data_IF_427006604757
#
_entry.id   IF_427006604757
#
_cell.length_a   1.000
_cell.length_b   1.000
_cell.length_c   1.000
_cell.angle_alpha   90.00
_cell.angle_beta   90.00
_cell.angle_gamma   90.00
#
_symmetry.space_group_name_H-M   'P 1'
#
loop_
_entity.id
_entity.type
_entity.pdbx_description
1 polymer ?
#
# COMPACT_ATOMS: atom_id res chain seq x y z
N UNK A 1 -33.86 -8.29 -29.58
CA UNK A 1 -33.69 -6.45 -29.43
C UNK A 1 -35.23 -5.50 -29.63
N UNK A 2 -35.35 -4.78 -29.43
CA UNK A 2 -36.20 -4.13 -30.54
C UNK A 2 -35.82 -2.87 -30.87
N UNK A 3 -35.91 -2.08 -31.92
CA UNK A 3 -35.23 -0.89 -32.50
C UNK A 3 -35.30 0.41 -31.06
N UNK A 4 -35.96 0.43 -30.10
CA UNK A 4 -36.79 1.41 -29.58
C UNK A 4 -35.83 0.63 -27.91
N UNK A 5 -35.45 -0.46 -27.55
CA UNK A 5 -34.36 -0.17 -26.64
C UNK A 5 -33.09 0.13 -27.16
N UNK A 6 -32.82 0.07 -28.53
CA UNK A 6 -31.40 0.33 -28.95
C UNK A 6 -31.46 1.72 -28.51
N UNK A 7 -32.53 2.71 -29.05
CA UNK A 7 -32.52 4.18 -29.30
C UNK A 7 -32.38 4.95 -27.87
N UNK A 8 -33.38 4.17 -26.93
CA UNK A 8 -33.30 4.17 -25.04
C UNK A 8 -31.41 4.42 -24.43
N UNK A 9 -30.65 2.97 -24.92
CA UNK A 9 -29.36 2.85 -24.64
C UNK A 9 -28.46 3.50 -25.48
N UNK A 10 -28.76 4.23 -26.27
CA UNK A 10 -27.87 5.28 -27.12
C UNK A 10 -28.20 6.86 -26.75
N UNK A 11 -29.17 7.11 -26.28
CA UNK A 11 -29.34 8.07 -25.93
C UNK A 11 -29.15 8.28 -24.26
N UNK A 12 -28.95 6.74 -23.49
CA UNK A 12 -28.37 7.27 -22.36
C UNK A 12 -27.13 6.85 -22.23
N UNK A 13 -26.69 6.53 -23.27
CA UNK A 13 -25.07 6.66 -23.28
C UNK A 13 -24.53 8.12 -23.89
N UNK A 14 -25.47 8.98 -24.41
CA UNK A 14 -25.10 10.47 -24.75
C UNK A 14 -25.45 11.77 -23.71
N UNK A 15 -25.92 11.10 -23.21
CA UNK A 15 -26.30 12.15 -21.93
C UNK A 15 -25.46 12.87 -21.09
N UNK A 16 -24.88 13.99 -20.58
CA UNK A 16 -23.99 14.38 -19.88
C UNK A 16 -23.79 14.02 -18.67
N UNK A 17 -22.69 13.10 -18.01
CA UNK A 17 -22.70 12.77 -16.78
C UNK A 17 -22.08 13.64 -15.80
N UNK A 18 -22.22 13.46 -14.78
CA UNK A 18 -21.10 14.64 -13.47
C UNK A 18 -20.39 13.31 -12.18
N UNK A 19 -19.44 12.86 -12.41
CA UNK A 19 -18.81 12.00 -11.62
C UNK A 19 -18.45 12.94 -10.08
N UNK A 20 -17.88 11.92 -9.35
CA UNK A 20 -17.62 12.78 -8.16
C UNK A 20 -16.21 11.90 -7.71
N UNK A 21 -14.99 11.82 -7.52
CA UNK A 21 -13.78 11.01 -7.09
C UNK A 21 -13.78 11.35 -5.61
N UNK A 22 -12.85 10.38 -5.32
CA UNK A 22 -12.32 10.28 -3.69
C UNK A 22 -11.94 11.25 -3.09
N UNK A 23 -11.05 12.68 -3.97
CA UNK A 23 -10.96 14.11 -3.40
C UNK A 23 -12.00 14.97 -3.90
N UNK A 24 -13.07 14.33 -3.96
CA UNK A 24 -14.65 15.08 -4.09
C UNK A 24 -14.45 16.26 -5.33
N UNK A 25 -13.69 15.87 -6.18
CA UNK A 25 -13.82 16.36 -7.75
C UNK A 25 -14.62 16.30 -8.62
N UNK A 26 -15.56 17.16 -8.78
CA UNK A 26 -16.58 16.89 -10.15
C UNK A 26 -15.59 16.71 -11.63
N UNK A 27 -16.23 15.76 -12.09
CA UNK A 27 -15.47 15.24 -13.30
C UNK A 27 -16.64 15.51 -14.75
N UNK A 28 -16.94 16.41 -15.02
CA UNK A 28 -17.95 16.50 -16.40
C UNK A 28 -17.91 15.97 -17.71
N UNK A 29 -18.35 14.43 -17.91
CA UNK A 29 -18.58 13.62 -19.07
C UNK A 29 -19.25 14.18 -20.26
N UNK A 30 -18.87 14.32 -21.40
CA UNK A 30 -20.24 14.39 -22.20
C UNK A 30 -21.16 12.90 -22.33
N UNK A 31 -20.61 12.02 -21.80
CA UNK A 31 -21.48 10.93 -22.09
C UNK A 31 -20.70 9.40 -21.04
N UNK A 32 -21.39 8.01 -21.08
CA UNK A 32 -20.66 7.30 -20.35
C UNK A 32 -19.25 7.17 -21.06
N UNK A 33 -18.21 6.87 -20.16
CA UNK A 33 -16.85 6.62 -20.56
C UNK A 33 -17.08 5.18 -21.34
N UNK A 34 -16.85 5.24 -22.68
CA UNK A 34 -16.24 4.16 -23.67
C UNK A 34 -15.37 3.39 -23.76
N UNK A 35 -13.93 4.39 -23.36
CA UNK A 35 -12.77 4.05 -23.36
C UNK A 35 -12.04 4.94 -21.88
N UNK A 36 -11.88 3.25 -21.21
CA UNK A 36 -11.66 3.45 -20.07
C UNK A 36 -10.18 3.24 -19.73
N UNK A 37 -8.88 3.90 -19.39
CA UNK A 37 -7.72 3.46 -18.87
C UNK A 37 -7.48 3.07 -17.16
N UNK A 38 -7.18 2.20 -16.99
CA UNK A 38 -7.10 2.44 -15.27
C UNK A 38 -5.53 2.14 -15.62
N UNK A 39 -4.50 3.28 -14.41
CA UNK A 39 -3.74 3.31 -13.91
C UNK A 39 -3.06 2.99 -12.46
N UNK A 40 -3.76 1.85 -11.93
CA UNK A 40 -4.16 1.68 -10.71
C UNK A 40 -4.13 -0.14 -10.57
N UNK A 41 -3.73 -0.84 -10.04
CA UNK A 41 -4.32 -2.61 -9.87
C UNK A 41 -5.34 -2.21 -9.18
N UNK A 42 -5.84 -2.11 -7.83
CA UNK A 42 -6.59 -1.94 -7.38
C UNK A 42 -8.15 -1.62 -8.31
N UNK A 43 -8.01 -0.32 -8.77
CA UNK A 43 -8.96 0.66 -9.14
C UNK A 43 -9.57 -0.70 -10.56
N UNK A 44 -8.38 -1.12 -11.68
CA UNK A 44 -8.23 -2.17 -12.91
C UNK A 44 -9.63 -3.31 -11.95
N UNK A 45 -8.73 -3.79 -10.32
CA UNK A 45 -10.16 -4.71 -10.18
C UNK A 45 -11.53 -4.35 -9.69
N UNK A 46 -11.68 -3.16 -9.38
CA UNK A 46 -12.71 -2.81 -8.89
C UNK A 46 -13.41 -2.43 -9.96
N UNK A 47 -12.85 -2.09 -11.21
CA UNK A 47 -13.65 -1.91 -12.77
C UNK A 47 -14.01 -3.13 -12.91
N UNK A 48 -13.81 -4.09 -12.89
CA UNK A 48 -14.13 -5.37 -13.39
C UNK A 48 -14.62 -5.99 -12.61
N UNK A 49 -14.78 -5.81 -11.41
CA UNK A 49 -15.75 -6.67 -10.62
C UNK A 49 -17.06 -5.59 -10.68
N UNK A 50 -16.86 -4.26 -10.90
CA UNK A 50 -18.38 -3.38 -11.33
C UNK A 50 -19.14 -3.84 -12.76
N UNK A 51 -18.48 -5.06 -13.00
CA UNK A 51 -18.89 -5.45 -14.36
C UNK A 51 -18.29 -4.24 -16.29
N UNK A 52 -17.56 -3.60 -15.54
CA UNK A 52 -17.08 -2.30 -16.43
C UNK A 52 -15.60 -3.11 -17.41
N UNK A 53 -15.32 -3.69 -17.25
CA UNK A 53 -14.16 -4.69 -17.85
C UNK A 53 -14.29 -4.24 -19.19
N UNK A 54 -15.18 -4.56 -19.97
CA UNK A 54 -15.35 -4.59 -21.65
C UNK A 54 -14.82 -3.08 -22.07
N UNK A 55 -15.15 -2.18 -21.20
CA UNK A 55 -14.22 -0.84 -21.07
C UNK A 55 -13.14 -0.36 -21.11
N UNK A 56 -12.59 -1.14 -20.43
CA UNK A 56 -10.91 -1.07 -20.14
C UNK A 56 -10.64 -1.58 -21.58
N UNK A 57 -9.43 -0.22 -22.27
CA UNK A 57 -8.80 -0.64 -23.60
C UNK A 57 -7.35 -0.49 -23.06
N UNK A 58 -6.95 -0.07 -21.92
CA UNK A 58 -5.71 -0.48 -21.22
C UNK A 58 -5.64 -0.29 -19.96
N UNK A 59 -4.37 -1.20 -19.32
CA UNK A 59 -3.76 -0.70 -17.90
C UNK A 59 -2.78 -0.61 -17.68
N UNK A 60 -2.27 -0.57 -16.45
CA UNK A 60 -0.82 -0.52 -16.17
C UNK A 60 -0.16 -1.20 -15.92
N UNK A 61 1.08 -1.42 -15.96
CA UNK A 61 2.02 -2.82 -15.82
C UNK A 61 1.76 -3.83 -14.64
N UNK A 62 1.23 -3.36 -13.80
CA UNK A 62 1.00 -4.27 -12.81
C UNK A 62 -0.18 -5.01 -12.39
N UNK A 63 -1.07 -4.89 -13.41
CA UNK A 63 -2.82 -4.51 -13.20
C UNK A 63 -2.95 -6.06 -14.23
N UNK A 64 -2.90 -7.67 -13.23
CA UNK A 64 -2.87 -8.61 -13.92
C UNK A 64 -3.82 -9.74 -13.63
N UNK A 65 -5.20 -8.92 -12.42
CA UNK A 65 -6.41 -9.37 -12.07
C UNK A 65 -7.33 -8.56 -12.42
N UNK A 66 -8.53 -9.11 -12.72
CA UNK A 66 -8.68 -10.95 -13.19
C UNK A 66 -8.09 -11.34 -14.55
N UNK A 67 -7.74 -12.57 -14.67
CA UNK A 67 -7.50 -12.94 -15.82
C UNK A 67 -7.10 -11.95 -17.48
N UNK A 68 -8.54 -11.66 -17.41
CA UNK A 68 -8.90 -10.63 -18.60
C UNK A 68 -8.24 -9.14 -18.49
N UNK A 69 -7.53 -9.01 -17.24
CA UNK A 69 -6.58 -7.60 -17.18
C UNK A 69 -5.84 -7.80 -17.69
N UNK A 70 -5.04 -8.91 -17.50
CA UNK A 70 -3.53 -9.18 -18.04
C UNK A 70 -3.62 -9.56 -19.61
N UNK A 71 -4.29 -9.47 -20.69
CA UNK A 71 -4.80 -9.38 -21.68
C UNK A 71 -4.66 -7.77 -22.21
N UNK A 72 -5.34 -7.20 -21.49
CA UNK A 72 -5.32 -5.57 -22.36
C UNK A 72 -3.84 -4.92 -22.17
N UNK A 73 -3.50 -3.88 -23.32
CA UNK A 73 -2.60 -3.50 -22.94
C UNK A 73 -1.93 -2.73 -22.16
N UNK A 74 -0.71 -2.29 -21.80
CA UNK A 74 0.03 -2.21 -20.69
C UNK A 74 0.90 -0.74 -20.92
N UNK A 75 0.22 -0.14 -20.11
CA UNK A 75 0.72 1.67 -20.34
C UNK A 75 2.14 1.59 -19.77
N UNK A 76 3.48 1.32 -19.94
CA UNK A 76 4.45 1.50 -19.08
C UNK A 76 6.09 2.22 -19.70
N UNK A 77 6.45 2.96 -19.27
CA UNK A 77 8.05 3.54 -19.88
C UNK A 77 8.38 3.76 -18.16
N UNK A 78 9.12 2.81 -17.24
CA UNK A 78 9.99 3.34 -15.98
C UNK A 78 10.43 4.44 -16.10
N UNK A 79 9.86 5.62 -15.38
CA UNK A 79 9.29 5.34 -13.81
C UNK A 79 7.58 6.17 -13.56
N UNK A 80 6.75 6.26 -15.41
CA UNK A 80 5.98 6.67 -15.54
C UNK A 80 4.95 6.11 -16.87
N UNK A 81 3.47 6.35 -16.89
CA UNK A 81 2.62 5.85 -17.91
C UNK A 81 3.19 7.07 -19.01
N UNK A 82 3.39 5.87 -20.06
CA UNK A 82 4.26 6.57 -21.41
C UNK A 82 2.74 7.32 -21.82
N UNK A 83 2.65 8.52 -21.83
CA UNK A 83 2.06 9.97 -22.09
C UNK A 83 1.08 10.42 -23.41
N UNK A 84 2.03 9.64 -24.17
CA UNK A 84 1.79 9.68 -25.78
C UNK A 84 0.77 8.73 -26.50
N UNK A 85 1.25 7.26 -25.78
CA UNK A 85 0.70 5.75 -25.54
C UNK A 85 -1.10 6.07 -25.07
N UNK A 86 -0.84 6.91 -23.96
CA UNK A 86 -2.10 6.98 -23.38
C UNK A 86 -2.85 7.83 -24.36
N UNK A 87 -2.81 8.70 -25.18
CA UNK A 87 -3.41 9.85 -25.76
C UNK A 87 -3.69 9.05 -27.03
N UNK A 88 -2.91 8.56 -27.43
CA UNK A 88 -2.91 7.62 -29.15
C UNK A 88 -4.21 6.61 -28.54
N UNK A 89 -4.70 6.24 -27.26
CA UNK A 89 -5.63 4.98 -27.00
C UNK A 89 -7.36 6.42 -26.98
N UNK A 90 -6.74 7.48 -27.14
CA UNK A 90 -8.13 8.30 -27.13
C UNK A 90 -9.18 7.95 -26.12
N UNK A 91 -8.63 7.76 -24.20
CA UNK A 91 -9.53 7.70 -23.37
C UNK A 91 -10.25 8.93 -23.29
N UNK A 92 -11.97 8.49 -22.75
CA UNK A 92 -12.91 8.98 -22.52
C UNK A 92 -12.49 9.40 -20.71
N UNK A 93 -11.57 8.75 -20.52
CA UNK A 93 -11.66 8.68 -19.01
C UNK A 93 -10.17 8.25 -18.44
N UNK A 94 -9.74 8.07 -17.29
CA UNK A 94 -8.48 7.84 -16.89
C UNK A 94 -8.99 7.70 -15.30
N UNK A 95 -9.06 5.99 -14.67
CA UNK A 95 -8.47 6.45 -13.41
C UNK A 95 -7.39 6.18 -12.62
N UNK A 96 -6.95 6.98 -11.83
CA UNK A 96 -5.41 6.79 -11.40
C UNK A 96 -6.07 6.54 -9.66
N UNK A 97 -4.61 6.23 -9.28
CA UNK A 97 -4.45 6.14 -7.45
C UNK A 97 -3.56 7.31 -7.05
N UNK A 98 -4.70 8.46 -6.30
CA UNK A 98 -4.14 9.31 -5.89
C UNK A 98 -2.77 9.77 -5.14
N UNK A 99 -2.47 8.72 -4.04
CA UNK A 99 -1.21 8.84 -3.73
C UNK A 99 -0.28 7.64 -3.89
N UNK A 100 -0.49 6.13 -4.79
CA UNK A 100 0.39 5.76 -5.05
C UNK A 100 0.80 5.82 -6.78
N UNK A 101 0.29 7.09 -7.24
CA UNK A 101 1.48 7.52 -8.30
C UNK A 101 2.00 8.81 -7.56
N UNK A 102 2.81 9.12 -8.08
CA UNK A 102 3.96 10.16 -8.20
C UNK A 102 3.43 11.55 -8.15
N UNK A 103 3.50 12.37 -6.85
CA UNK A 103 3.30 13.60 -6.80
C UNK A 103 3.13 14.45 -7.98
N UNK A 104 2.10 14.53 -8.37
CA UNK A 104 1.48 15.09 -10.28
C UNK A 104 1.38 14.78 -11.23
N UNK A 105 0.74 13.32 -11.09
CA UNK A 105 0.43 12.70 -12.08
C UNK A 105 -1.18 12.99 -12.75
N UNK A 106 -2.13 13.18 -11.65
CA UNK A 106 -3.34 13.51 -11.97
C UNK A 106 -3.18 14.84 -12.43
N UNK A 107 -2.54 15.88 -11.87
CA UNK A 107 -2.63 17.14 -12.67
C UNK A 107 -1.94 17.31 -13.98
N UNK A 108 -0.76 16.44 -14.10
CA UNK A 108 -0.23 16.29 -15.34
C UNK A 108 -0.95 16.06 -16.60
N UNK A 109 -2.11 15.16 -16.02
CA UNK A 109 -2.55 13.99 -17.19
C UNK A 109 -4.13 15.58 -17.62
N UNK A 110 -4.50 15.82 -16.36
CA UNK A 110 -5.25 17.41 -16.30
C UNK A 110 -5.33 18.20 -17.17
N UNK A 111 -4.22 18.93 -17.09
CA UNK A 111 -3.42 19.70 -17.87
C UNK A 111 -2.84 19.59 -19.35
N UNK A 112 -2.89 18.46 -20.03
CA UNK A 112 -3.52 17.80 -20.97
C UNK A 112 -4.17 17.38 -22.21
N UNK A 113 -5.66 18.22 -20.98
CA UNK A 113 -7.08 17.67 -21.61
C UNK A 113 -7.97 16.46 -21.38
N UNK A 114 -6.95 15.65 -20.77
CA UNK A 114 -7.44 14.05 -20.27
C UNK A 114 -7.82 13.89 -19.18
N UNK A 115 -9.37 13.79 -18.97
CA UNK A 115 -10.05 13.48 -17.70
C UNK A 115 -9.95 12.58 -16.16
N UNK A 116 -9.74 12.59 -15.50
CA UNK A 116 -8.95 12.08 -14.77
C UNK A 116 -10.37 11.94 -13.58
N UNK A 117 -10.18 10.36 -12.99
CA UNK A 117 -10.88 9.94 -11.69
C UNK A 117 -10.18 9.72 -11.13
N UNK A 118 -10.02 10.15 -9.67
CA UNK A 118 -9.00 9.49 -8.80
C UNK A 118 -9.58 8.51 -8.04
N UNK A 119 -9.36 7.23 -7.97
CA UNK A 119 -9.98 6.42 -6.96
C UNK A 119 -9.00 6.16 -6.10
N UNK A 120 -9.20 6.33 -4.68
CA UNK A 120 -8.52 5.96 -3.27
C UNK A 120 -9.15 5.73 -1.46
N UNK A 121 -9.62 4.24 -1.76
CA UNK A 121 -10.29 4.12 -1.13
C UNK A 121 -9.44 3.97 0.33
N UNK A 122 -9.68 4.14 1.67
CA UNK A 122 -8.52 4.21 2.65
C UNK A 122 -9.37 3.05 3.70
N UNK A 123 -11.13 2.62 3.64
CA UNK A 123 -11.01 1.34 4.34
C UNK A 123 -11.40 0.39 3.60
N UNK A 124 -12.07 -1.05 3.87
CA UNK A 124 -12.68 -2.08 3.29
C UNK A 124 -13.73 -1.45 3.02
N UNK A 125 -14.82 -1.09 4.04
CA UNK A 125 -16.28 -0.45 3.53
C UNK A 125 -15.91 0.59 2.34
N UNK A 126 -14.80 1.81 2.63
CA UNK A 126 -14.56 2.24 0.98
C UNK A 126 -14.48 1.43 -0.04
N UNK A 127 -13.70 0.39 -0.02
CA UNK A 127 -13.96 -0.41 -1.04
C UNK A 127 -15.21 -0.78 -1.78
N UNK A 128 -16.20 -0.60 -1.00
CA UNK A 128 -17.59 -1.31 -1.02
C UNK A 128 -18.20 -0.46 -2.12
N UNK A 129 -17.95 1.37 -1.22
CA UNK A 129 -18.64 2.01 -1.70
C UNK A 129 -18.26 2.56 -3.10
N UNK A 130 -16.64 2.23 -3.38
CA UNK A 130 -15.69 2.32 -4.41
C UNK A 130 -16.46 1.35 -5.71
N UNK A 131 -16.55 0.59 -5.22
CA UNK A 131 -17.67 -0.65 -6.54
C UNK A 131 -18.94 -0.10 -6.91
N UNK A 132 -19.51 0.81 -5.78
CA UNK A 132 -21.06 1.55 -5.93
C UNK A 132 -20.91 2.42 -7.58
N UNK A 133 -20.09 3.37 -6.75
CA UNK A 133 -19.65 4.57 -7.40
C UNK A 133 -19.26 4.17 -8.81
N UNK A 134 -18.46 2.93 -8.87
CA UNK A 134 -18.17 2.92 -10.75
C UNK A 134 -19.01 2.63 -11.32
N UNK A 135 -20.58 1.90 -10.98
CA UNK A 135 -21.59 1.94 -11.47
C UNK A 135 -22.29 3.16 -12.20
N UNK A 136 -21.64 4.59 -12.12
CA UNK A 136 -21.88 6.09 -12.15
C UNK A 136 -21.39 6.32 -13.96
N UNK A 137 -20.31 5.41 -14.34
CA UNK A 137 -19.55 5.43 -15.41
C UNK A 137 -20.41 4.65 -16.19
N UNK A 138 -21.43 4.14 -16.14
CA UNK A 138 -22.17 2.76 -16.94
C UNK A 138 -23.37 3.29 -17.35
N UNK A 139 -24.03 2.22 -18.35
CA UNK A 139 -25.55 2.17 -17.98
C UNK A 139 -26.49 1.76 -17.20
N UNK A 140 -28.06 1.69 -17.49
CA UNK A 140 -28.64 1.39 -15.88
C UNK A 140 -27.91 0.21 -15.39
N UNK A 141 -27.75 -1.22 -16.45
CA UNK A 141 -27.29 -2.54 -16.24
C UNK A 141 -26.16 -2.64 -15.42
N UNK A 142 -25.18 -1.80 -15.73
CA UNK A 142 -23.66 -1.41 -15.16
C UNK A 142 -24.06 -0.83 -14.08
N UNK A 143 -24.87 0.08 -13.79
CA UNK A 143 -25.03 0.29 -12.41
C UNK A 143 -25.50 -0.70 -11.48
N UNK A 144 -26.41 -1.15 -11.96
CA UNK A 144 -27.14 -2.68 -11.20
C UNK A 144 -25.86 -3.78 -11.01
N UNK A 145 -25.45 -3.86 -11.96
CA UNK A 145 -24.12 -4.93 -11.63
C UNK A 145 -23.06 -4.24 -10.47
N UNK A 146 -22.76 -3.29 -10.83
CA UNK A 146 -21.98 -2.42 -9.87
C UNK A 146 -22.52 -2.53 -8.64
N UNK A 147 -23.77 -2.28 -8.04
CA UNK A 147 -24.66 -2.37 -6.84
C UNK A 147 -24.57 -3.32 -6.66
N UNK A 148 -25.01 -4.43 -7.16
CA UNK A 148 -24.65 -6.13 -6.64
C UNK A 148 -23.67 -6.72 -6.50
N UNK A 149 -22.07 -5.97 -7.13
CA UNK A 149 -21.13 -6.45 -6.49
C UNK A 149 -20.50 -5.73 -5.23
N UNK A 150 -21.30 -4.77 -4.88
CA UNK A 150 -20.96 -3.81 -3.45
C UNK A 150 -21.64 -4.54 -3.12
N UNK A 151 -22.89 -4.68 -2.51
CA UNK A 151 -24.14 -5.48 -1.82
C UNK A 151 -23.30 -6.92 -1.60
N UNK A 152 -22.49 -7.56 -2.32
CA UNK A 152 -21.85 -9.05 -2.23
C UNK A 152 -20.68 -8.46 -1.34
N UNK A 153 -19.77 -7.59 -1.67
CA UNK A 153 -18.48 -7.45 -0.97
C UNK A 153 -18.93 -6.98 0.85
N UNK A 154 -19.63 -6.03 0.56
CA UNK A 154 -20.35 -5.53 2.38
C UNK A 154 -21.07 -6.98 3.24
N UNK A 155 -21.88 -7.49 2.08
CA UNK A 155 -22.41 -9.21 2.80
C UNK A 155 -21.35 -10.46 3.49
N UNK A 156 -20.07 -10.18 2.18
CA UNK A 156 -18.96 -10.90 3.10
C UNK A 156 -18.12 -10.51 3.57
N UNK A 157 -18.28 -8.90 3.72
CA UNK A 157 -17.34 -8.27 4.80
C UNK A 157 -18.31 -8.38 6.48
N UNK A 158 -19.56 -8.39 6.14
CA UNK A 158 -20.56 -8.39 7.25
C UNK A 158 -20.22 -9.74 7.87
N UNK A 159 -20.42 -10.82 7.40
CA UNK A 159 -20.33 -12.30 7.91
C UNK A 159 -18.48 -12.88 8.19
N UNK A 160 -17.73 -12.03 7.76
CA UNK A 160 -16.27 -11.84 8.24
C UNK A 160 -16.30 -11.69 9.57
N UNK A 161 -16.81 -10.79 10.02
CA UNK A 161 -17.34 -9.49 10.68
C UNK A 161 -17.59 -10.48 11.97
N UNK A 162 -18.42 -10.51 11.44
CA UNK A 162 -19.66 -11.15 12.35
C UNK A 162 -18.42 -12.98 12.74
N UNK A 163 -18.63 -14.08 11.97
CA UNK A 163 -18.10 -15.16 11.73
C UNK A 163 -16.49 -14.83 13.20
N UNK A 164 -15.72 -13.46 13.39
CA UNK A 164 -14.65 -13.35 13.82
C UNK A 164 -14.79 -12.66 14.84
N UNK A 165 -15.85 -12.16 15.53
CA UNK A 165 -16.27 -11.22 16.51
C UNK A 165 -15.76 -11.73 17.90
N UNK A 166 -16.13 -13.10 18.25
CA UNK A 166 -15.51 -13.21 19.29
C UNK A 166 -14.71 -14.35 19.23
N UNK A 167 -13.67 -14.29 18.66
CA UNK A 167 -12.36 -15.00 18.54
C UNK A 167 -11.29 -14.37 19.54
N UNK A 168 -10.68 -14.68 19.99
CA UNK A 168 -9.53 -14.07 20.70
C UNK A 168 -8.21 -13.40 19.84
N UNK A 169 -8.02 -12.30 20.20
CA UNK A 169 -7.08 -11.32 19.45
C UNK A 169 -5.43 -12.12 18.93
N UNK A 170 -5.54 -12.03 17.63
CA UNK A 170 -3.88 -12.69 16.96
C UNK A 170 -3.28 -11.41 16.62
N UNK A 171 -2.10 -12.04 17.26
CA UNK A 171 -0.56 -10.84 16.68
C UNK A 171 -0.46 -11.40 14.89
N UNK A 172 -0.42 -10.15 14.89
CA UNK A 172 -0.43 -9.66 13.20
C UNK A 172 0.76 -9.41 12.87
N UNK A 173 1.72 -9.79 11.78
CA UNK A 173 2.71 -9.67 10.80
C UNK A 173 2.40 -9.31 10.05
N UNK A 174 2.57 -7.75 8.82
CA UNK A 174 2.50 -7.23 7.85
C UNK A 174 3.56 -7.19 7.39
N UNK A 175 4.13 -7.64 6.17
CA UNK A 175 5.19 -7.25 5.81
C UNK A 175 4.41 -6.64 4.42
N UNK A 176 5.08 -5.33 4.60
CA UNK A 176 4.77 -4.00 2.93
C UNK A 176 5.96 -3.63 2.23
N UNK A 177 6.03 -5.25 1.38
CA UNK A 177 7.38 -4.35 0.12
C UNK A 177 8.30 -4.57 0.59
N UNK A 178 9.46 -4.76 0.18
CA UNK A 178 11.04 -4.30 -0.08
C UNK A 178 11.23 -3.14 -0.45
N UNK A 179 10.64 -1.87 -0.84
CA UNK A 179 11.11 -0.45 -1.52
C UNK A 179 9.57 -0.12 -2.79
N UNK A 180 9.31 0.76 -2.73
CA UNK A 180 9.54 2.01 -1.84
C UNK A 180 9.07 2.50 -0.84
N UNK A 181 9.15 3.62 0.34
CA UNK A 181 8.49 3.82 1.29
C UNK A 181 7.43 3.66 1.66
N UNK A 182 6.85 3.03 2.12
CA UNK A 182 5.04 3.03 1.81
C UNK A 182 4.77 3.92 3.73
N UNK A 183 4.05 4.70 3.73
CA UNK A 183 3.02 5.06 5.10
C UNK A 183 2.32 4.31 5.85
N UNK A 184 2.11 3.79 7.16
CA UNK A 184 0.88 3.54 7.76
C UNK A 184 0.38 4.37 8.71
N UNK A 185 -1.14 4.19 8.71
CA UNK A 185 -1.63 5.21 9.25
C UNK A 185 -3.06 4.74 10.17
N UNK A 186 -3.45 5.10 11.05
CA UNK A 186 -4.86 5.15 10.93
C UNK A 186 -6.43 5.36 10.03
N UNK A 187 -5.49 6.03 8.59
CA UNK A 187 -6.28 6.59 7.41
C UNK A 187 -5.77 5.05 6.24
N UNK A 188 -5.56 3.92 6.40
CA UNK A 188 -4.99 2.99 5.84
C UNK A 188 -5.63 1.72 6.40
N UNK A 189 -4.77 0.70 5.25
CA UNK A 189 -5.63 -0.63 5.72
C UNK A 189 -5.18 -0.80 7.22
N UNK A 190 -3.77 -0.92 7.81
CA UNK A 190 -3.03 -1.20 8.72
C UNK A 190 -4.07 -0.61 10.22
N UNK A 191 -4.10 0.55 9.92
CA UNK A 191 -4.67 1.64 11.15
C UNK A 191 -6.11 1.04 11.43
N UNK A 192 -7.24 0.81 10.07
CA UNK A 192 -8.71 0.32 9.81
C UNK A 192 -8.71 -0.92 10.47
N UNK A 193 -8.06 -1.87 10.25
CA UNK A 193 -7.87 -3.20 10.61
C UNK A 193 -7.26 -3.24 12.54
N UNK A 194 -6.81 -2.22 13.00
CA UNK A 194 -6.08 -2.36 14.04
C UNK A 194 -7.39 -1.49 15.01
N UNK A 195 -8.01 -0.83 14.32
CA UNK A 195 -9.26 -0.07 15.21
C UNK A 195 -10.36 -1.11 14.65
N UNK A 196 -10.64 -1.99 13.97
CA UNK A 196 -11.77 -3.11 14.09
C UNK A 196 -11.92 -4.24 14.59
N UNK A 197 -10.66 -4.48 15.28
CA UNK A 197 -9.81 -5.91 15.93
C UNK A 197 -10.22 -4.56 17.30
N UNK A 198 -10.08 -3.50 17.69
CA UNK A 198 -10.05 -3.00 19.14
C UNK A 198 -11.17 -2.64 19.51
N UNK A 199 -12.37 -2.19 18.08
CA UNK A 199 -13.80 -2.22 18.28
C UNK A 199 -14.31 -3.59 18.64
N UNK A 200 -13.80 -4.58 17.87
CA UNK A 200 -14.55 -6.16 18.01
C UNK A 200 -14.04 -6.99 19.27
N UNK A 201 -12.90 -6.29 20.32
CA UNK A 201 -12.56 -6.41 21.85
C UNK A 201 -13.35 -5.58 22.53
N UNK A 202 -13.97 -5.13 22.09
CA UNK A 202 -14.96 -4.53 23.15
C UNK A 202 -14.51 -3.07 23.48
N UNK A 203 -13.45 -2.73 22.71
CA UNK A 203 -12.68 -1.77 23.57
C UNK A 203 -12.82 -0.46 23.43
N UNK A 204 -12.58 0.50 24.44
CA UNK A 204 -13.31 1.91 24.40
C UNK A 204 -12.33 2.55 23.31
N UNK A 205 -12.44 4.02 23.16
CA UNK A 205 -11.57 5.10 22.47
C UNK A 205 -10.27 4.80 23.80
N UNK A 206 -10.52 4.58 25.06
CA UNK A 206 -9.19 4.85 25.91
C UNK A 206 -8.69 3.79 25.54
N UNK A 207 -9.15 2.52 25.68
CA UNK A 207 -8.69 1.37 25.64
C UNK A 207 -7.67 1.10 24.56
N UNK A 208 -8.41 1.48 23.00
CA UNK A 208 -7.70 1.79 22.02
C UNK A 208 -6.36 2.59 22.25
N UNK A 209 -6.26 3.34 23.03
CA UNK A 209 -5.12 4.39 23.07
C UNK A 209 -4.05 3.80 24.04
N UNK A 210 -4.65 2.96 25.30
CA UNK A 210 -3.70 1.91 25.50
C UNK A 210 -2.78 0.78 25.15
N UNK A 211 -3.98 0.20 24.08
CA UNK A 211 -3.38 -0.76 23.39
C UNK A 211 -2.44 -0.29 22.27
N UNK A 212 -2.17 0.49 21.70
CA UNK A 212 -1.99 1.21 20.79
C UNK A 212 0.07 1.49 21.91
N UNK A 213 -0.36 2.66 22.93
CA UNK A 213 0.66 2.64 23.48
C UNK A 213 1.43 1.55 24.43
N UNK A 214 0.54 -0.03 24.43
CA UNK A 214 1.69 -0.71 24.73
C UNK A 214 1.49 -2.08 23.52
N UNK A 215 1.70 -1.45 22.18
CA UNK A 215 2.05 -2.14 20.87
C UNK A 215 3.61 -1.76 20.67
N UNK A 216 4.25 -2.87 20.01
CA UNK A 216 5.55 -2.46 19.54
C UNK A 216 5.76 -3.02 18.02
N UNK A 217 6.24 -2.15 17.29
CA UNK A 217 6.69 -2.49 16.39
C UNK A 217 7.89 -2.32 15.74
N UNK A 218 7.98 -3.66 14.87
CA UNK A 218 9.22 -4.04 14.56
C UNK A 218 9.34 -3.74 13.01
N UNK A 219 9.66 -2.86 12.56
CA UNK A 219 10.29 -2.35 11.33
C UNK A 219 11.52 -3.52 10.44
N UNK A 220 11.65 -4.18 10.40
CA UNK A 220 12.35 -5.23 9.67
C UNK A 220 12.75 -4.91 8.06
N UNK A 221 13.93 -4.09 7.43
CA UNK A 221 14.34 -3.97 6.56
C UNK A 221 16.22 -3.93 6.73
N UNK A 222 16.35 -4.37 5.45
CA UNK A 222 17.79 -4.52 5.44
C UNK A 222 18.89 -3.09 5.77
N UNK A 223 19.68 -4.11 6.08
CA UNK A 223 20.79 -3.02 6.81
C UNK A 223 22.36 -3.36 6.02
N UNK A 224 22.89 -1.93 6.44
CA UNK A 224 23.71 -2.15 5.14
C UNK A 224 25.20 -2.35 5.99
N UNK A 225 25.51 -3.72 5.95
CA UNK A 225 27.18 -4.30 5.96
C UNK A 225 28.14 -3.25 5.61
N UNK A 226 29.18 -3.44 6.24
CA UNK A 226 30.18 -2.44 6.19
C UNK A 226 31.30 -3.25 5.29
N UNK A 227 31.87 -2.27 4.47
CA UNK A 227 32.66 -2.94 3.77
C UNK A 227 33.87 -2.40 3.32
N UNK A 228 35.31 -3.33 3.28
CA UNK A 228 36.52 -2.96 3.54
C UNK A 228 37.15 -1.88 2.18
N UNK A 229 36.56 -2.26 0.77
CA UNK A 229 36.68 -1.10 -0.27
C UNK A 229 36.10 -0.03 0.16
N UNK A 230 35.23 0.54 0.85
CA UNK A 230 34.20 1.68 0.43
C UNK A 230 34.05 2.06 2.26
N UNK A 231 35.37 2.19 2.92
CA UNK A 231 35.92 2.25 4.45
C UNK A 231 35.11 4.18 5.12
N UNK A 232 34.84 4.87 3.97
CA UNK A 232 34.24 6.11 3.68
C UNK A 232 33.13 6.02 4.11
N UNK A 233 32.02 4.92 3.19
CA UNK A 233 31.22 5.51 3.63
C UNK A 233 30.31 5.52 4.45
N UNK A 234 30.95 4.57 5.88
CA UNK A 234 30.52 3.86 7.30
C UNK A 234 30.99 5.39 7.99
N UNK A 235 30.14 4.83 9.22
CA UNK A 235 30.55 5.54 10.38
C UNK A 235 31.73 4.89 11.06
N UNK A 236 32.62 5.09 11.80
CA UNK A 236 34.11 4.35 12.24
C UNK A 236 33.28 3.63 13.02
N UNK A 237 32.56 3.84 14.34
CA UNK A 237 32.55 3.02 15.45
C UNK A 237 31.01 2.25 15.12
N UNK A 238 30.56 2.19 14.01
CA UNK A 238 29.36 1.20 13.58
C UNK A 238 29.17 0.28 12.63
N UNK A 239 30.51 -0.26 12.77
CA UNK A 239 30.87 -1.03 11.42
C UNK A 239 29.90 -2.59 11.67
N UNK A 240 28.53 -2.56 11.07
CA UNK A 240 27.76 -3.86 10.91
C UNK A 240 28.99 -4.64 10.06
N UNK A 241 28.87 -6.06 10.78
CA UNK A 241 29.27 -7.28 9.91
C UNK A 241 28.34 -8.30 9.46
N UNK A 242 28.21 -8.88 8.57
CA UNK A 242 27.96 -10.40 7.91
C UNK A 242 27.56 -11.32 9.00
N UNK A 243 26.85 -11.87 8.98
CA UNK A 243 26.75 -13.35 9.88
C UNK A 243 27.02 -12.83 11.52
N UNK A 244 26.80 -11.40 11.88
CA UNK A 244 26.95 -11.01 13.23
C UNK A 244 25.63 -10.63 13.67
N UNK A 245 24.45 -10.99 13.47
CA UNK A 245 23.09 -11.13 14.13
C UNK A 245 22.11 -9.69 13.65
N UNK A 246 21.22 -9.70 13.34
CA UNK A 246 20.23 -8.61 13.37
C UNK A 246 20.81 -7.08 14.03
N UNK A 247 20.76 -5.92 13.39
CA UNK A 247 20.86 -4.56 13.34
C UNK A 247 20.11 -3.81 13.49
N UNK A 248 20.12 -3.51 14.81
CA UNK A 248 19.38 -2.06 15.18
C UNK A 248 19.58 -0.75 14.56
N UNK A 249 19.06 -0.43 13.45
CA UNK A 249 19.12 1.41 12.79
C UNK A 249 19.23 2.22 13.78
N UNK A 250 19.64 3.40 13.42
CA UNK A 250 19.65 4.40 14.47
C UNK A 250 20.06 5.81 13.46
N UNK A 251 19.23 6.65 13.37
CA UNK A 251 19.50 8.28 12.96
C UNK A 251 18.94 9.49 13.40
N UNK A 252 20.18 9.79 13.75
CA UNK A 252 19.71 11.46 14.20
C UNK A 252 19.05 12.45 13.69
N UNK A 253 18.84 12.20 12.58
CA UNK A 253 17.68 12.78 11.86
C UNK A 253 16.00 12.37 11.66
N UNK A 254 16.13 11.20 12.59
CA UNK A 254 14.75 10.47 12.66
C UNK A 254 14.43 9.46 11.44
N UNK A 255 15.37 9.68 10.34
CA UNK A 255 15.36 8.34 9.38
C UNK A 255 15.22 7.12 10.01
N UNK A 256 15.38 6.56 11.24
CA UNK A 256 14.87 5.32 11.63
C UNK A 256 13.89 5.74 12.76
N UNK A 257 12.95 4.94 13.09
CA UNK A 257 12.25 5.26 14.40
C UNK A 257 12.46 5.09 15.57
N UNK A 258 13.90 3.96 15.93
CA UNK A 258 14.33 3.59 16.77
C UNK A 258 14.77 4.50 17.70
N UNK A 259 14.59 4.36 19.09
CA UNK A 259 14.42 5.23 20.14
C UNK A 259 15.64 4.70 21.13
N UNK A 260 15.99 4.92 22.12
CA UNK A 260 16.79 4.33 23.19
C UNK A 260 16.25 3.08 23.99
N UNK A 261 14.99 3.23 23.90
CA UNK A 261 13.51 2.75 24.88
C UNK A 261 13.40 1.49 23.97
N UNK A 262 13.26 1.48 22.39
CA UNK A 262 12.68 0.92 21.32
C UNK A 262 14.03 -0.26 21.03
N UNK A 263 15.15 0.49 21.07
CA UNK A 263 16.30 -0.72 20.62
C UNK A 263 16.75 -1.49 22.21
N UNK A 264 16.88 -0.89 22.92
CA UNK A 264 16.96 -1.76 24.50
C UNK A 264 15.80 -2.99 24.43
N UNK A 265 14.60 -2.68 23.81
CA UNK A 265 13.70 -3.66 24.16
C UNK A 265 14.05 -4.78 22.82
N UNK A 266 14.63 -4.38 21.93
CA UNK A 266 14.95 -5.49 20.67
C UNK A 266 16.20 -6.04 21.16
N UNK A 267 16.86 -5.34 21.66
CA UNK A 267 18.20 -5.74 22.88
C UNK A 267 18.13 -6.90 23.19
N UNK A 268 16.80 -6.67 24.37
CA UNK A 268 16.36 -7.83 24.68
C UNK A 268 16.04 -9.08 24.17
N UNK A 269 15.35 -8.66 23.39
CA UNK A 269 13.96 -10.11 22.56
C UNK A 269 15.76 -10.55 21.91
N UNK A 270 16.53 -10.07 21.42
CA UNK A 270 17.77 -10.80 20.92
C UNK A 270 18.71 -11.67 22.31
N UNK A 271 19.10 -10.80 23.44
CA UNK A 271 19.31 -11.62 24.57
C UNK A 271 18.53 -12.76 24.98
N UNK A 272 17.20 -12.69 25.11
CA UNK A 272 16.84 -13.81 25.18
C UNK A 272 16.07 -15.44 24.29
N UNK A 273 15.97 -14.63 23.07
CA UNK A 273 16.70 -15.40 21.96
C UNK A 273 18.04 -16.02 21.66
N UNK A 274 18.94 -15.94 22.48
CA UNK A 274 20.27 -16.02 22.38
C UNK A 274 20.61 -15.82 20.74
N UNK A 275 20.75 -14.98 20.34
CA UNK A 275 21.28 -14.11 19.45
C UNK A 275 22.03 -12.85 19.45
N UNK A 276 22.86 -12.99 18.49
CA UNK A 276 24.14 -11.62 18.52
C UNK A 276 22.88 -10.63 18.05
N UNK A 277 23.28 -8.88 18.74
CA UNK A 277 22.50 -8.38 17.72
C UNK A 277 23.51 -7.06 17.35
N UNK A 278 23.82 -6.08 16.19
CA UNK A 278 24.46 -4.91 15.70
C UNK A 278 23.91 -3.53 15.93
N UNK A 279 24.68 -2.42 16.25
CA UNK A 279 24.00 -1.40 16.18
C UNK A 279 24.71 -0.83 14.80
N UNK A 280 24.00 -0.13 13.87
CA UNK A 280 24.33 0.83 13.12
C UNK A 280 23.54 2.39 13.26
N UNK A 281 24.12 3.33 13.26
CA UNK A 281 24.64 4.61 13.04
C UNK A 281 25.03 5.18 11.51
N UNK A 282 24.26 6.30 10.66
CA UNK A 282 24.35 6.45 9.59
C UNK A 282 25.03 7.72 10.34
N UNK A 283 26.38 8.02 8.87
CA UNK A 283 27.36 9.22 8.93
C UNK A 283 26.27 10.49 8.50
N UNK A 284 26.07 11.18 9.64
CA UNK A 284 25.08 12.52 9.66
C UNK A 284 25.28 13.55 8.75
N UNK A 285 26.85 13.12 7.52
CA UNK A 285 27.09 13.55 6.54
C UNK A 285 26.37 13.42 5.03
N UNK A 286 26.09 12.23 5.35
CA UNK A 286 25.75 11.40 3.92
C UNK A 286 24.10 11.43 4.11
N UNK A 287 23.27 11.34 2.61
CA UNK A 287 22.15 10.92 2.07
C UNK A 287 21.79 9.65 3.26
N UNK A 288 20.91 9.57 3.83
CA UNK A 288 19.98 8.36 4.69
C UNK A 288 18.74 7.82 3.92
N UNK A 289 18.53 7.23 3.68
CA UNK A 289 17.42 5.66 2.81
C UNK A 289 16.24 6.09 4.50
N UNK A 290 14.92 6.35 4.31
CA UNK A 290 14.05 5.89 5.46
C UNK A 290 13.63 4.69 5.47
N UNK A 291 13.02 4.51 6.14
CA UNK A 291 12.45 2.99 6.06
C UNK A 291 10.63 3.79 7.09
N UNK A 292 9.75 2.39 7.17
CA UNK A 292 8.46 2.62 7.54
C UNK A 292 8.36 3.02 8.85
N UNK A 293 9.44 2.32 9.67
CA UNK A 293 8.95 3.06 11.11
C UNK A 293 8.85 4.12 11.69
N UNK A 294 9.60 5.24 11.04
CA UNK A 294 8.82 6.56 11.16
C UNK A 294 8.12 7.29 10.65
N UNK A 295 7.01 6.53 9.75
CA UNK A 295 6.10 6.77 9.57
C UNK A 295 4.68 5.97 10.34
N UNK A 296 4.78 4.66 10.59
CA UNK A 296 4.38 4.48 11.31
C UNK A 296 3.96 4.33 13.06
N UNK A 297 5.19 5.03 13.36
CA UNK A 297 5.27 5.93 14.67
C UNK A 297 4.63 6.83 14.99
N UNK A 298 5.28 7.95 13.74
CA UNK A 298 4.18 8.92 14.16
C UNK A 298 2.83 8.79 13.58
N UNK A 299 2.34 7.92 13.17
CA UNK A 299 0.97 7.95 12.59
C UNK A 299 -0.40 7.22 13.32
N UNK A 300 0.65 6.16 14.09
CA UNK A 300 -0.18 5.44 15.17
C UNK A 300 0.11 5.56 16.91
N UNK A 301 1.33 6.37 16.81
CA UNK A 301 1.60 6.31 17.84
C UNK A 301 2.38 5.10 18.91
N UNK A 302 2.75 4.29 18.01
CA UNK A 302 3.14 2.75 18.11
C UNK A 302 4.74 2.94 18.38
N UNK A 303 5.32 2.67 19.56
CA UNK A 303 6.98 2.58 19.58
C UNK A 303 7.46 1.35 18.45
N UNK A 304 8.66 2.04 17.92
CA UNK A 304 9.13 1.25 16.79
C UNK A 304 10.34 1.13 16.64
N UNK A 305 10.54 0.15 16.40
CA UNK A 305 12.24 -0.19 16.40
C UNK A 305 12.47 -0.48 14.94
N UNK A 306 13.86 0.01 14.20
CA UNK A 306 14.00 -0.54 12.93
C UNK A 306 15.14 -1.50 12.70
N UNK A 307 15.12 -2.23 11.92
CA UNK A 307 15.79 -3.39 12.44
C UNK A 307 16.32 -4.22 11.20
N UNK A 308 17.18 -4.65 10.83
CA UNK A 308 17.28 -5.69 9.39
C UNK A 308 18.80 -6.88 9.43
N UNK A 309 18.83 -7.35 8.33
CA UNK A 309 19.92 -8.36 8.63
C UNK A 309 20.92 -7.75 7.61
N UNK A 310 21.97 -7.77 7.85
CA UNK A 310 23.46 -7.38 7.31
C UNK A 310 23.04 -7.38 5.56
N UNK A 311 23.67 -6.93 4.54
CA UNK A 311 24.05 -7.16 3.62
C UNK A 311 25.16 -5.81 2.78
N UNK A 312 25.93 -6.26 1.94
CA UNK A 312 26.11 -5.87 0.88
C UNK A 312 26.01 -5.55 -0.56
N UNK A 313 25.93 -4.59 -1.32
CA UNK A 313 25.87 -4.38 -2.71
C UNK A 313 24.00 -4.31 -2.50
N UNK A 314 23.39 -3.65 -1.72
CA UNK A 314 22.03 -3.42 -1.62
C UNK A 314 21.28 -2.88 -2.73
N UNK A 315 20.23 -3.01 -3.47
CA UNK A 315 20.09 -3.20 -4.84
C UNK A 315 20.40 -2.87 -6.05
N UNK A 316 21.52 -4.19 -5.97
CA UNK A 316 22.55 -4.62 -7.28
C UNK A 316 21.16 -5.50 -7.93
N UNK A 317 21.82 -5.76 -8.90
CA UNK A 317 21.20 -7.08 -9.79
C UNK A 317 21.59 -8.45 -9.15
N UNK A 318 22.67 -8.65 -8.37
CA UNK A 318 23.18 -9.34 -7.30
C UNK A 318 23.62 -8.80 -5.63
N UNK A 319 22.69 -8.90 -4.98
CA UNK A 319 22.52 -8.67 -3.62
C UNK A 319 23.30 -9.60 -2.99
N UNK A 320 24.29 -9.56 -1.70
CA UNK A 320 25.12 -10.63 -0.86
C UNK A 320 24.86 -10.22 0.43
N UNK A 321 24.22 -11.28 1.60
CA UNK A 321 24.16 -11.51 2.63
C UNK A 321 24.69 -12.63 3.41
N UNK A 322 24.25 -12.30 4.84
CA UNK A 322 24.91 -13.62 5.32
C UNK A 322 23.52 -14.64 5.87
N UNK A 323 24.23 -16.05 5.91
CA UNK A 323 23.51 -16.98 5.92
C UNK A 323 22.97 -17.20 7.56
N UNK A 324 23.74 -16.59 8.55
CA UNK A 324 23.65 -16.95 9.42
C UNK A 324 22.41 -15.82 10.13
N UNK A 325 22.67 -14.48 9.44
CA UNK A 325 21.63 -13.39 10.09
C UNK A 325 20.46 -13.82 9.75
N UNK A 326 20.16 -14.45 8.73
CA UNK A 326 18.60 -14.96 8.54
C UNK A 326 18.10 -15.89 9.37
N UNK A 327 18.89 -16.83 10.01
CA UNK A 327 18.63 -17.33 10.96
C UNK A 327 18.43 -17.08 12.37
N UNK A 328 19.51 -16.12 12.20
CA UNK A 328 19.18 -15.14 13.67
C UNK A 328 18.21 -14.40 13.94
N UNK A 329 17.69 -13.63 12.54
CA UNK A 329 16.20 -12.82 12.01
C UNK A 329 15.49 -13.45 12.67
N UNK A 330 15.12 -14.57 12.11
CA UNK A 330 14.10 -15.69 12.43
C UNK A 330 13.92 -15.69 14.20
N UNK A 331 14.77 -16.36 14.65
CA UNK A 331 14.94 -16.23 16.04
C UNK A 331 14.53 -15.11 16.70
N UNK A 332 15.29 -13.81 16.68
CA UNK A 332 14.65 -12.67 17.23
C UNK A 332 13.28 -12.36 17.45
N UNK A 333 12.58 -12.56 15.89
CA UNK A 333 11.07 -12.57 15.85
C UNK A 333 10.28 -13.30 16.14
N UNK A 334 10.88 -14.61 16.17
CA UNK A 334 10.03 -15.91 16.80
C UNK A 334 9.56 -15.54 18.37
N UNK A 335 10.97 -15.04 18.88
CA UNK A 335 10.92 -14.71 20.19
C UNK A 335 10.15 -13.29 20.93
N UNK A 336 9.99 -12.63 20.01
CA UNK A 336 9.35 -11.53 19.58
C UNK A 336 7.96 -11.77 20.09
N UNK A 337 7.03 -12.67 19.12
CA UNK A 337 6.11 -13.07 18.75
C UNK A 337 6.20 -14.19 19.30
N UNK A 338 6.73 -14.50 20.38
CA UNK A 338 6.07 -15.77 21.51
C UNK A 338 5.78 -15.35 23.05
N UNK A 339 6.37 -14.30 23.58
CA UNK A 339 5.92 -13.14 24.67
C UNK A 339 4.76 -13.08 24.40
#
# INVERSE_FOLDING_TARGET
>A
MSAASAAAEIAARAAPRVLIDDWGRRIELPGAPARIVSLAPHATELLFAAGLGERLVAVDRNSDFPPQAARLPKLAVQPQPDIERLMALRPDLVVVWGSGTREALPERLQAVGIRVFVSEPHSLDEVGRALARFGDFGSVAEAEAARAAARRFAGQLALLRSRFSQRPPVRVFVQVWSMPLIGLSDRDLVGDLLQRIALQAGLDVEDQRRLLARSFFISADMAHAWHPNFPAAYEPCHRVQVNAGPVIKSNANQRYSTGADTAALFMAICEQAGVPCQQYAHRTDLGCGSTIGPIVAARLGIPAVDVGAPMWAMHSARESAGVLDHHYMIRALSAAFSA
#
